data_IF_186492464781
#
_entry.id   IF_186492464781
#
_cell.length_a   1.000
_cell.length_b   1.000
_cell.length_c   1.000
_cell.angle_alpha   90.00
_cell.angle_beta   90.00
_cell.angle_gamma   90.00
#
_symmetry.space_group_name_H-M   'P 1'
#
loop_
_entity.id
_entity.type
_entity.pdbx_description
1 polymer ?
#
# COMPACT_ATOMS: atom_id res chain seq x y z
N UNK A 1 -2.14 -20.57 -37.67
CA UNK A 1 -3.35 -20.46 -36.72
C UNK A 1 -3.85 -21.41 -35.53
N UNK A 2 -2.54 -21.58 -34.89
CA UNK A 2 -3.05 -22.05 -33.49
C UNK A 2 -3.24 -20.92 -32.53
N UNK A 3 -2.03 -19.43 -32.62
CA UNK A 3 -2.18 -18.90 -31.64
C UNK A 3 -3.45 -17.79 -31.57
N UNK A 4 -4.05 -17.76 -32.27
CA UNK A 4 -5.59 -16.96 -32.28
C UNK A 4 -6.43 -17.93 -31.38
N UNK A 5 -6.33 -19.24 -31.11
CA UNK A 5 -7.52 -19.83 -30.56
C UNK A 5 -7.56 -19.61 -28.67
N UNK A 6 -6.14 -19.94 -28.66
CA UNK A 6 -5.96 -19.45 -26.80
C UNK A 6 -6.01 -18.08 -26.66
N UNK A 7 -5.91 -17.14 -27.43
CA UNK A 7 -6.46 -15.34 -26.67
C UNK A 7 -7.93 -15.60 -26.61
N UNK A 8 -8.67 -16.01 -27.38
CA UNK A 8 -9.75 -15.75 -26.86
C UNK A 8 -10.39 -16.71 -26.00
N UNK A 9 -10.13 -17.81 -25.48
CA UNK A 9 -10.50 -19.05 -24.48
C UNK A 9 -9.64 -18.44 -23.21
N UNK A 10 -9.08 -17.52 -22.72
CA UNK A 10 -8.38 -17.21 -21.72
C UNK A 10 -8.89 -15.66 -21.23
N UNK A 11 -9.83 -14.60 -22.50
CA UNK A 11 -10.50 -13.73 -22.10
C UNK A 11 -12.30 -14.44 -22.08
N UNK A 12 -12.55 -15.05 -23.01
CA UNK A 12 -14.32 -15.76 -22.33
C UNK A 12 -13.43 -16.39 -20.85
N UNK A 13 -12.76 -16.96 -20.45
CA UNK A 13 -12.23 -17.55 -18.78
C UNK A 13 -12.84 -16.36 -17.62
N UNK A 14 -12.59 -15.40 -18.41
CA UNK A 14 -13.10 -13.97 -17.01
C UNK A 14 -13.96 -13.34 -17.44
N UNK A 15 -15.31 -13.60 -18.67
CA UNK A 15 -16.61 -13.25 -18.76
C UNK A 15 -17.70 -14.44 -18.27
N UNK A 16 -17.35 -14.68 -16.90
CA UNK A 16 -18.23 -15.66 -16.48
C UNK A 16 -19.89 -15.01 -16.72
N UNK A 17 -20.98 -15.64 -17.09
CA UNK A 17 -21.97 -14.99 -17.27
C UNK A 17 -22.15 -14.23 -15.63
N UNK A 18 -23.39 -13.27 -15.43
CA UNK A 18 -23.78 -12.48 -14.82
C UNK A 18 -24.81 -13.29 -14.12
N UNK A 19 -23.83 -13.70 -12.65
CA UNK A 19 -23.98 -14.18 -11.63
C UNK A 19 -25.94 -13.76 -11.04
N UNK A 20 -27.00 -14.52 -11.27
CA UNK A 20 -28.29 -13.99 -10.38
C UNK A 20 -28.40 -13.57 -9.27
N UNK A 21 -28.41 -12.46 -8.26
CA UNK A 21 -28.92 -12.07 -7.64
C UNK A 21 -29.01 -13.14 -6.48
N UNK A 22 -29.84 -13.71 -6.46
CA UNK A 22 -29.96 -15.43 -5.33
C UNK A 22 -28.89 -15.81 -5.02
N UNK A 23 -27.91 -16.34 -6.11
CA UNK A 23 -26.67 -17.16 -5.86
C UNK A 23 -26.07 -16.13 -5.26
N UNK A 24 -25.93 -14.69 -5.95
CA UNK A 24 -24.57 -14.01 -4.73
C UNK A 24 -24.89 -13.14 -3.67
N UNK A 25 -26.44 -13.79 -3.22
CA UNK A 25 -26.57 -13.71 -1.74
C UNK A 25 -26.54 -14.83 -1.03
N UNK A 26 -26.41 -16.31 -1.39
CA UNK A 26 -25.91 -17.55 -1.39
C UNK A 26 -25.01 -16.96 -1.10
N UNK A 27 -23.62 -16.86 -1.73
CA UNK A 27 -22.50 -16.42 -1.74
C UNK A 27 -22.17 -15.94 -0.37
N UNK A 28 -22.59 -14.90 -0.37
CA UNK A 28 -22.54 -13.97 0.89
C UNK A 28 -22.69 -14.08 2.28
N UNK A 29 -23.60 -15.80 2.52
CA UNK A 29 -23.92 -16.49 3.30
C UNK A 29 -22.58 -17.24 3.74
N UNK A 30 -21.39 -17.41 2.44
CA UNK A 30 -20.31 -18.46 2.86
C UNK A 30 -18.73 -17.51 3.29
N UNK A 31 -19.12 -16.15 3.09
CA UNK A 31 -18.03 -15.46 3.45
C UNK A 31 -18.40 -14.36 4.63
N UNK A 32 -19.35 -14.60 4.81
CA UNK A 32 -19.91 -13.88 6.33
C UNK A 32 -18.80 -13.96 7.20
N UNK A 33 -18.07 -14.94 7.69
CA UNK A 33 -17.22 -15.15 8.40
C UNK A 33 -16.10 -14.40 8.73
N UNK A 34 -15.33 -13.97 7.15
CA UNK A 34 -14.24 -12.82 6.81
C UNK A 34 -15.16 -11.74 7.01
N UNK A 35 -16.05 -11.57 6.61
CA UNK A 35 -17.04 -10.33 7.18
C UNK A 35 -17.17 -9.78 7.99
N UNK A 36 -17.59 -10.53 8.92
CA UNK A 36 -17.31 -10.52 10.50
C UNK A 36 -15.92 -10.34 11.12
N UNK A 37 -14.81 -11.00 10.86
CA UNK A 37 -13.43 -10.28 11.40
C UNK A 37 -12.94 -9.28 11.08
N UNK A 38 -13.36 -8.90 9.37
CA UNK A 38 -12.98 -7.44 9.21
C UNK A 38 -13.45 -6.26 9.66
N UNK A 39 -15.03 -6.28 10.28
CA UNK A 39 -16.02 -5.12 10.76
C UNK A 39 -15.29 -4.92 12.55
N UNK A 40 -15.04 -6.51 12.85
CA UNK A 40 -14.70 -6.21 14.52
C UNK A 40 -13.27 -6.05 14.48
N UNK A 41 -12.42 -6.15 13.57
CA UNK A 41 -11.00 -5.68 13.67
C UNK A 41 -11.08 -3.86 13.24
N UNK A 42 -11.84 -3.80 12.25
CA UNK A 42 -11.41 -2.28 12.42
C UNK A 42 -12.23 -1.44 12.74
N UNK A 43 -13.44 -2.37 13.07
CA UNK A 43 -14.86 -1.21 13.66
C UNK A 43 -14.11 -1.45 14.88
N UNK A 44 -13.83 -2.09 15.79
CA UNK A 44 -12.68 -2.62 17.23
C UNK A 44 -11.93 -1.00 17.26
N UNK A 45 -10.71 -0.98 15.98
CA UNK A 45 -9.68 0.19 15.50
C UNK A 45 -10.55 1.57 16.11
N UNK A 46 -11.69 1.40 15.05
CA UNK A 46 -11.95 2.89 14.68
C UNK A 46 -12.22 3.32 16.17
N UNK A 47 -13.14 2.22 16.85
CA UNK A 47 -14.24 2.64 18.33
C UNK A 47 -13.28 2.78 19.09
N UNK A 48 -11.88 2.94 19.51
CA UNK A 48 -10.59 2.66 20.25
C UNK A 48 -10.35 1.28 21.17
N UNK A 49 -11.13 0.41 20.86
CA UNK A 49 -11.19 -0.60 21.64
C UNK A 49 -9.74 -1.47 21.53
N UNK A 50 -9.24 -1.47 20.65
CA UNK A 50 -8.21 -2.12 20.43
C UNK A 50 -7.00 -1.07 19.59
N UNK A 51 -5.14 -1.28 19.95
CA UNK A 51 -4.99 -0.68 18.62
C UNK A 51 -4.79 -1.59 17.29
N UNK A 52 -3.96 -1.34 16.29
CA UNK A 52 -3.87 -1.73 15.26
C UNK A 52 -3.16 -3.29 15.40
N UNK A 53 -1.92 -3.59 16.36
CA UNK A 53 -1.20 -4.75 16.72
C UNK A 53 -2.14 -5.50 17.24
N UNK A 54 -3.50 -5.12 18.21
CA UNK A 54 -3.88 -6.12 18.65
C UNK A 54 -5.12 -6.65 17.89
N UNK A 55 -5.81 -5.51 17.01
CA UNK A 55 -6.53 -5.49 16.19
C UNK A 55 -6.04 -7.11 15.11
N UNK A 56 -4.96 -6.75 14.61
CA UNK A 56 -3.93 -7.60 14.02
C UNK A 56 -4.35 -9.43 14.26
N UNK A 57 -3.95 -9.11 15.89
CA UNK A 57 -3.80 -10.39 16.92
C UNK A 57 -5.17 -11.10 16.91
N UNK A 58 -6.36 -10.19 16.65
CA UNK A 58 -7.99 -10.85 16.97
C UNK A 58 -8.12 -11.60 15.28
N UNK A 59 -7.60 -10.42 14.64
CA UNK A 59 -7.82 -10.91 12.87
C UNK A 59 -7.15 -12.61 12.87
N UNK A 60 -5.89 -12.36 13.33
CA UNK A 60 -4.80 -13.58 13.23
C UNK A 60 -5.97 -14.98 13.97
N UNK A 61 -6.19 -14.89 15.01
CA UNK A 61 -7.10 -15.69 15.87
C UNK A 61 -8.30 -16.04 15.27
N UNK A 62 -9.10 -14.98 14.67
CA UNK A 62 -10.62 -15.52 14.03
C UNK A 62 -10.37 -15.99 12.84
N UNK A 63 -9.45 -15.82 11.98
CA UNK A 63 -8.89 -16.90 11.19
C UNK A 63 -8.88 -18.30 11.42
N UNK A 64 -7.44 -18.34 12.28
CA UNK A 64 -7.33 -19.58 12.94
C UNK A 64 -8.83 -20.38 13.09
N UNK A 65 -9.50 -20.22 14.03
CA UNK A 65 -10.97 -20.35 14.43
C UNK A 65 -12.05 -21.07 13.68
N UNK A 66 -12.07 -20.21 12.37
CA UNK A 66 -12.75 -20.25 11.29
C UNK A 66 -11.86 -21.47 10.34
N UNK A 67 -10.35 -21.77 10.24
CA UNK A 67 -9.97 -22.40 9.83
C UNK A 67 -10.18 -24.08 10.20
N UNK A 68 -10.35 -24.15 12.17
CA UNK A 68 -10.25 -24.94 12.55
C UNK A 68 -11.92 -25.47 12.12
N UNK A 69 -12.61 -24.39 12.77
CA UNK A 69 -14.25 -24.89 12.22
C UNK A 69 -14.58 -25.24 11.30
N UNK A 70 -14.00 -25.31 9.59
CA UNK A 70 -14.10 -25.80 8.55
C UNK A 70 -13.04 -26.89 8.51
N UNK A 71 -12.54 -27.78 9.43
CA UNK A 71 -11.98 -28.25 9.18
C UNK A 71 -10.69 -28.61 8.20
N UNK A 72 -10.51 -27.11 7.89
CA UNK A 72 -8.97 -27.42 6.86
C UNK A 72 -7.68 -27.20 7.39
N UNK A 73 -8.36 -26.72 8.87
CA UNK A 73 -6.61 -26.36 9.95
C UNK A 73 -6.21 -28.14 10.41
N UNK A 74 -4.47 -28.23 9.89
CA UNK A 74 -4.02 -29.78 10.63
C UNK A 74 -2.77 -29.33 11.05
N UNK A 75 -1.98 -30.14 11.74
CA UNK A 75 -0.65 -29.59 12.43
C UNK A 75 0.13 -29.41 11.70
N UNK A 76 0.28 -29.90 10.63
CA UNK A 76 1.38 -29.40 9.17
C UNK A 76 0.98 -28.09 8.56
N UNK A 77 -0.45 -27.75 8.33
CA UNK A 77 -0.78 -26.64 8.07
C UNK A 77 -0.21 -25.23 9.10
N UNK A 78 -0.30 -25.92 10.01
CA UNK A 78 -0.14 -24.88 11.22
C UNK A 78 1.44 -24.64 11.37
N UNK A 79 2.29 -25.29 11.16
CA UNK A 79 3.63 -25.63 11.30
C UNK A 79 3.94 -24.87 9.84
N UNK A 80 3.64 -24.41 8.76
CA UNK A 80 4.12 -24.24 7.41
C UNK A 80 3.22 -22.81 7.87
N UNK A 81 2.39 -22.55 8.40
CA UNK A 81 1.99 -20.86 8.97
C UNK A 81 3.03 -19.77 9.73
N UNK A 82 3.68 -20.81 10.73
CA UNK A 82 4.71 -20.32 11.63
C UNK A 82 6.00 -20.04 10.83
N UNK A 83 5.86 -21.30 9.86
CA UNK A 83 7.38 -20.93 9.52
C UNK A 83 7.53 -20.23 8.09
N UNK A 84 6.48 -19.83 7.63
CA UNK A 84 6.37 -18.81 6.47
C UNK A 84 5.84 -17.54 7.26
N UNK A 85 5.34 -17.21 8.70
CA UNK A 85 5.56 -16.06 9.14
C UNK A 85 6.90 -15.64 9.72
N UNK A 86 7.71 -16.49 10.23
CA UNK A 86 8.91 -16.91 10.79
C UNK A 86 9.69 -15.94 9.45
N UNK A 87 9.66 -16.84 8.95
CA UNK A 87 10.71 -16.01 7.23
C UNK A 87 10.43 -14.73 6.98
N UNK A 88 8.72 -14.45 6.62
CA UNK A 88 8.01 -12.63 6.85
C UNK A 88 9.24 -12.25 7.83
N UNK A 89 8.32 -12.31 8.74
CA UNK A 89 8.63 -11.70 9.98
C UNK A 89 10.20 -11.24 9.91
N UNK A 90 11.03 -12.48 9.86
CA UNK A 90 12.78 -12.27 9.78
C UNK A 90 13.36 -11.19 8.21
N UNK A 91 12.12 -11.19 7.82
CA UNK A 91 13.01 -10.17 6.58
C UNK A 91 12.05 -8.95 6.43
N UNK A 92 11.59 -8.95 7.43
CA UNK A 92 10.92 -7.13 7.75
C UNK A 92 11.83 -6.75 8.86
N UNK A 93 12.15 -7.62 9.96
CA UNK A 93 13.70 -7.04 10.67
C UNK A 93 14.52 -6.54 10.02
N UNK A 94 15.09 -7.80 9.13
CA UNK A 94 16.65 -7.25 8.36
C UNK A 94 16.28 -6.17 7.97
N UNK A 95 15.17 -5.74 7.08
CA UNK A 95 14.84 -4.78 6.48
C UNK A 95 14.95 -3.58 7.54
N UNK A 96 14.32 -3.71 8.57
CA UNK A 96 14.27 -2.54 9.39
C UNK A 96 15.78 -2.14 10.39
N UNK A 97 16.55 -3.39 9.83
CA UNK A 97 18.03 -3.34 10.56
C UNK A 97 18.61 -2.50 10.02
N UNK A 98 18.70 -2.63 8.48
CA UNK A 98 19.05 -1.98 7.39
C UNK A 98 18.90 -0.21 7.31
N UNK A 99 17.38 -0.01 7.23
CA UNK A 99 17.01 1.04 7.54
C UNK A 99 17.70 1.55 8.57
N UNK A 100 17.69 1.51 9.98
CA UNK A 100 18.23 2.07 11.00
C UNK A 100 19.79 2.34 10.55
N UNK A 101 20.62 1.42 10.42
CA UNK A 101 21.68 2.03 9.57
C UNK A 101 21.98 3.52 8.82
N UNK A 102 21.05 2.85 7.75
CA UNK A 102 21.22 3.82 6.86
C UNK A 102 20.39 5.16 7.59
N UNK A 103 19.74 5.42 7.98
CA UNK A 103 19.04 6.46 8.96
C UNK A 103 20.05 7.31 9.96
N UNK A 104 20.82 6.32 10.47
CA UNK A 104 21.92 6.46 11.57
C UNK A 104 23.24 7.72 10.53
N UNK A 105 23.59 7.27 9.09
CA UNK A 105 24.30 7.49 8.43
C UNK A 105 23.90 9.32 7.87
N UNK A 106 22.53 9.01 7.49
CA UNK A 106 21.82 10.17 6.94
C UNK A 106 21.30 11.19 8.01
N UNK A 107 21.37 11.12 9.20
CA UNK A 107 21.55 11.92 10.34
C UNK A 107 23.29 12.53 10.57
N UNK A 108 23.96 11.43 10.37
CA UNK A 108 25.23 12.28 10.69
C UNK A 108 25.72 12.99 9.16
N UNK A 109 25.41 12.60 8.45
CA UNK A 109 25.52 13.64 6.80
C UNK A 109 24.59 14.69 6.88
N UNK A 110 24.10 15.15 7.86
CA UNK A 110 23.10 16.51 8.44
C UNK A 110 21.95 16.43 7.00
N UNK A 111 21.70 15.16 6.03
CA UNK A 111 21.41 15.34 4.62
C UNK A 111 19.52 16.63 5.03
N UNK A 112 18.89 16.14 5.55
CA UNK A 112 17.72 16.65 5.91
C UNK A 112 17.73 18.04 6.17
N UNK A 113 18.95 18.58 6.87
CA UNK A 113 19.28 20.17 7.17
C UNK A 113 19.48 20.85 6.49
N UNK A 114 20.71 20.38 5.19
CA UNK A 114 21.23 20.50 4.10
C UNK A 114 19.86 21.05 3.16
N UNK A 115 18.76 19.90 2.81
CA UNK A 115 17.81 20.51 1.92
C UNK A 115 17.06 21.36 2.58
N UNK A 116 16.58 21.37 3.31
CA UNK A 116 16.09 22.46 4.34
C UNK A 116 16.64 24.22 3.73
N UNK A 117 17.72 24.08 4.19
CA UNK A 117 18.67 25.37 3.81
C UNK A 117 18.69 25.25 2.72
N UNK A 118 18.76 24.45 1.34
CA UNK A 118 18.78 24.61 0.46
C UNK A 118 17.48 25.07 -0.26
N UNK A 119 16.35 24.69 0.30
CA UNK A 119 15.24 25.05 0.22
C UNK A 119 14.90 26.57 0.07
N UNK A 120 14.99 26.77 1.65
CA UNK A 120 15.15 28.23 2.25
C UNK A 120 16.13 28.90 1.05
N UNK A 121 16.99 29.01 1.07
CA UNK A 121 18.16 29.38 0.54
C UNK A 121 17.09 30.24 -0.70
N UNK A 122 17.20 29.37 -1.91
CA UNK A 122 16.27 29.47 -3.26
C UNK A 122 15.02 29.62 -3.58
N UNK A 123 13.99 29.92 -1.94
CA UNK A 123 12.76 30.62 -1.92
C UNK A 123 11.96 29.05 -2.77
N UNK A 124 12.19 28.23 -2.47
CA UNK A 124 11.81 27.21 -3.18
C UNK A 124 10.00 27.18 -2.98
N UNK A 125 9.05 26.82 -3.67
CA UNK A 125 7.70 27.01 -3.45
C UNK A 125 7.47 25.47 -2.58
N UNK A 126 6.35 25.63 -1.79
CA UNK A 126 6.66 24.45 -0.87
C UNK A 126 5.75 23.00 -1.77
N UNK A 127 5.02 23.59 -2.38
CA UNK A 127 4.10 22.81 -3.53
C UNK A 127 4.75 22.24 -4.46
N UNK A 128 5.85 23.00 -5.16
CA UNK A 128 6.95 22.19 -5.64
C UNK A 128 8.33 21.25 -5.42
N UNK A 129 8.19 21.49 -3.58
CA UNK A 129 9.38 20.67 -3.53
C UNK A 129 8.39 19.15 -3.07
N UNK A 130 7.24 19.82 -2.62
CA UNK A 130 6.55 18.02 -2.29
C UNK A 130 6.10 17.60 -4.09
N UNK A 131 6.14 18.07 -4.77
CA UNK A 131 5.55 17.80 -6.21
C UNK A 131 7.02 16.77 -6.84
N UNK A 132 8.16 17.46 -6.59
CA UNK A 132 9.66 16.65 -6.52
C UNK A 132 9.87 15.09 -5.42
N UNK A 133 9.31 15.66 -4.76
CA UNK A 133 9.57 14.12 -3.79
C UNK A 133 8.50 13.33 -4.11
N UNK A 134 7.23 13.43 -4.47
CA UNK A 134 5.90 12.65 -5.04
C UNK A 134 6.81 11.93 -6.16
N UNK A 135 7.58 12.66 -7.14
CA UNK A 135 7.78 12.27 -9.04
C UNK A 135 8.82 11.40 -8.18
N UNK A 136 9.68 11.49 -7.20
CA UNK A 136 10.73 10.62 -6.71
C UNK A 136 10.31 9.18 -6.01
N UNK A 137 9.10 9.44 -5.05
CA UNK A 137 8.47 8.32 -4.74
C UNK A 137 8.24 7.49 -5.96
N UNK A 138 7.19 8.16 -6.56
CA UNK A 138 6.51 7.06 -7.79
C UNK A 138 7.94 6.47 -8.85
N UNK A 139 9.70 7.28 -8.79
CA UNK A 139 10.50 6.32 -9.63
C UNK A 139 10.77 5.20 -8.26
N UNK A 140 11.20 5.18 -7.25
CA UNK A 140 11.78 4.65 -6.25
C UNK A 140 11.02 3.82 -6.25
N UNK A 141 9.94 3.81 -5.84
CA UNK A 141 8.27 2.91 -6.15
C UNK A 141 8.27 1.76 -6.68
N UNK A 142 8.88 2.13 -8.14
CA UNK A 142 8.56 0.89 -9.32
C UNK A 142 9.70 -0.27 -8.93
N UNK A 143 10.48 0.17 -8.20
CA UNK A 143 12.06 -0.65 -7.91
C UNK A 143 12.26 -1.09 -6.66
N UNK A 144 11.83 -0.77 -5.43
CA UNK A 144 11.69 -1.11 -3.85
C UNK A 144 10.42 -1.24 -3.87
N UNK A 145 10.19 -1.98 -2.41
CA UNK A 145 9.28 -2.64 -1.85
C UNK A 145 8.53 -1.68 -0.83
N UNK A 146 7.54 -0.99 -0.95
CA UNK A 146 6.30 -0.09 -0.33
C UNK A 146 7.34 0.37 1.29
N UNK A 147 7.33 -0.57 2.23
CA UNK A 147 7.98 -0.65 3.52
C UNK A 147 9.28 -0.46 3.74
N UNK A 148 9.93 -0.81 2.87
CA UNK A 148 11.48 -0.59 2.73
C UNK A 148 11.45 1.30 2.31
N UNK A 149 11.03 1.80 1.37
CA UNK A 149 10.95 2.71 0.30
C UNK A 149 10.41 3.94 1.59
N UNK A 150 10.02 3.51 2.36
CA UNK A 150 9.08 4.71 3.41
C UNK A 150 9.93 4.15 4.60
N UNK A 151 10.45 3.72 5.27
CA UNK A 151 11.17 3.49 6.38
C UNK A 151 12.81 4.60 5.67
N UNK A 152 13.21 4.19 4.37
CA UNK A 152 14.63 5.06 4.14
C UNK A 152 14.12 6.28 4.15
N UNK A 153 13.26 6.35 3.83
CA UNK A 153 13.06 8.14 3.08
C UNK A 153 12.66 9.11 3.94
N UNK A 154 11.05 8.59 4.71
CA UNK A 154 10.70 9.44 5.40
C UNK A 154 11.56 10.26 6.40
N UNK A 155 12.76 9.97 7.43
CA UNK A 155 13.58 10.64 8.26
C UNK A 155 13.89 11.38 7.04
N UNK A 156 14.19 11.65 5.49
CA UNK A 156 15.02 12.60 4.91
C UNK A 156 13.96 13.66 4.63
N UNK A 157 12.82 13.29 4.32
CA UNK A 157 11.84 14.11 3.72
C UNK A 157 10.85 14.85 4.62
N UNK A 158 10.32 13.67 5.56
CA UNK A 158 9.54 14.24 6.66
C UNK A 158 10.06 15.77 7.24
N UNK A 159 11.16 16.07 7.74
CA UNK A 159 11.61 17.32 8.27
C UNK A 159 11.85 18.33 7.26
N UNK A 160 12.10 18.23 6.11
CA UNK A 160 11.93 18.80 4.90
C UNK A 160 10.34 19.36 5.07
N UNK A 161 9.58 18.35 4.69
CA UNK A 161 8.20 19.18 4.68
C UNK A 161 7.67 19.72 5.47
N UNK A 162 8.07 19.39 6.74
CA UNK A 162 7.72 19.95 8.05
C UNK A 162 7.64 21.72 8.35
N UNK A 163 9.24 21.92 7.60
CA UNK A 163 10.00 23.18 7.33
C UNK A 163 9.15 24.12 6.84
N UNK A 164 8.14 23.81 5.81
CA UNK A 164 7.79 24.36 4.79
C UNK A 164 6.32 25.01 5.13
N UNK A 165 5.95 26.10 4.76
CA UNK A 165 4.82 26.86 5.19
C UNK A 165 3.56 26.14 4.02
N UNK A 166 2.19 25.55 4.26
CA UNK A 166 1.43 24.81 3.36
C UNK A 166 -0.04 25.89 4.09
N UNK A 167 0.17 26.59 4.95
CA UNK A 167 -1.17 27.22 5.76
C UNK A 167 -2.04 26.54 6.40
N UNK A 168 -1.35 25.11 6.92
CA UNK A 168 -1.99 23.78 7.82
C UNK A 168 -0.97 23.99 8.90
N UNK A 169 -2.23 23.08 9.78
CA UNK A 169 -1.21 23.13 11.39
C UNK A 169 -0.17 21.97 10.69
N UNK A 170 1.00 21.90 11.81
CA UNK A 170 2.04 20.43 11.77
C UNK A 170 0.87 19.42 12.08
N UNK A 171 0.26 19.02 12.53
CA UNK A 171 -0.72 17.53 12.61
C UNK A 171 -1.05 17.68 11.06
N UNK A 172 -1.87 18.45 10.50
CA UNK A 172 -2.52 18.67 9.17
C UNK A 172 -1.32 18.28 8.22
N UNK A 173 -0.53 18.52 8.04
CA UNK A 173 0.50 18.74 7.29
C UNK A 173 1.38 17.58 6.91
N UNK A 174 1.42 16.81 8.60
CA UNK A 174 1.79 15.29 8.67
C UNK A 174 1.17 14.26 8.19
N UNK A 175 -0.61 14.72 8.35
CA UNK A 175 -1.44 13.56 8.16
C UNK A 175 -1.65 13.84 6.72
N UNK A 176 -1.54 14.68 5.74
CA UNK A 176 -1.78 14.97 4.41
C UNK A 176 -0.67 14.62 3.84
N UNK A 177 0.85 14.76 3.98
CA UNK A 177 2.33 14.19 3.72
C UNK A 177 2.29 12.91 3.33
N UNK A 178 1.88 12.43 4.69
CA UNK A 178 1.66 10.74 5.17
C UNK A 178 0.81 9.84 4.14
N UNK A 179 -0.31 10.44 3.83
CA UNK A 179 -1.55 10.27 3.30
C UNK A 179 -1.04 10.24 1.47
N UNK A 180 -0.09 11.48 0.92
CA UNK A 180 0.39 11.32 -0.35
C UNK A 180 1.40 10.25 -0.69
N UNK A 181 2.36 10.37 0.63
CA UNK A 181 3.28 9.19 0.05
C UNK A 181 2.77 7.90 0.38
N UNK A 182 1.98 7.22 1.18
CA UNK A 182 0.96 6.29 0.84
C UNK A 182 0.83 5.51 -0.54
N UNK A 183 -0.07 6.69 -1.13
CA UNK A 183 -0.69 6.62 -1.91
C UNK A 183 0.07 6.47 -3.70
N UNK A 184 1.34 7.36 -3.17
CA UNK A 184 2.46 7.58 -4.22
C UNK A 184 3.35 6.48 -4.57
N UNK A 185 3.62 5.74 -2.94
CA UNK A 185 4.59 4.58 -3.11
C UNK A 185 3.21 3.27 -3.85
N UNK A 186 2.06 3.22 -3.01
CA UNK A 186 1.64 1.89 -4.14
C UNK A 186 1.18 2.18 -5.25
N UNK A 187 1.16 3.44 -5.75
CA UNK A 187 1.29 3.29 -7.59
C UNK A 187 2.51 2.78 -8.13
N UNK A 188 3.44 3.49 -7.48
CA UNK A 188 5.22 3.01 -7.88
C UNK A 188 4.37 1.57 -7.81
N UNK A 189 4.58 0.56 -7.01
CA UNK A 189 4.88 -0.49 -7.35
C UNK A 189 3.81 -1.31 -8.14
N UNK A 190 2.70 -0.59 -9.44
CA UNK A 190 2.10 -1.01 -10.16
C UNK A 190 2.73 0.07 -11.61
N UNK A 191 3.25 0.85 -11.66
CA UNK A 191 3.54 1.74 -12.48
C UNK A 191 4.86 0.81 -13.26
N UNK A 192 5.22 0.81 -14.49
CA UNK A 192 6.48 0.21 -15.62
C UNK A 192 7.56 1.36 -15.02
N UNK A 193 8.83 0.66 -15.16
CA UNK A 193 9.53 -0.10 -15.76
C UNK A 193 9.23 -1.54 -15.20
N UNK A 194 9.24 -1.46 -13.35
CA UNK A 194 9.43 -2.76 -13.23
C UNK A 194 7.69 -3.52 -12.67
N UNK A 195 7.00 -2.50 -11.85
CA UNK A 195 6.16 -2.42 -11.54
C UNK A 195 6.31 -3.99 -10.70
N UNK A 196 6.81 -3.94 -9.23
CA UNK A 196 6.90 -4.93 -8.62
C UNK A 196 5.54 -5.83 -8.54
N UNK A 197 4.22 -5.59 -7.89
CA UNK A 197 3.21 -6.27 -7.50
C UNK A 197 2.79 -6.70 -8.99
N UNK A 198 2.79 -6.11 -9.83
CA UNK A 198 2.24 -6.44 -11.25
C UNK A 198 3.15 -7.97 -11.74
N UNK A 199 4.33 -7.47 -11.55
CA UNK A 199 5.33 -8.90 -12.10
C UNK A 199 5.32 -10.45 -11.34
N UNK A 200 4.87 -10.00 -10.02
CA UNK A 200 4.04 -11.02 -8.95
C UNK A 200 2.72 -11.73 -9.22
N UNK A 201 1.59 -10.47 -9.54
CA UNK A 201 0.75 -11.54 -10.06
C UNK A 201 0.86 -11.69 -11.65
N UNK A 202 1.86 -11.51 -12.50
CA UNK A 202 1.96 -12.49 -13.41
C UNK A 202 2.47 -13.31 -13.81
N UNK A 203 3.45 -13.57 -12.28
CA UNK A 203 4.06 -14.83 -12.28
C UNK A 203 2.91 -16.10 -11.90
N UNK A 204 1.91 -15.82 -11.13
CA UNK A 204 0.66 -16.72 -10.97
C UNK A 204 -0.26 -16.87 -11.78
N UNK A 205 -0.22 -16.06 -13.27
CA UNK A 205 -1.20 -16.17 -14.17
C UNK A 205 -0.05 -16.57 -15.22
N UNK A 206 0.12 -17.99 -15.17
CA UNK A 206 1.20 -18.97 -16.32
C UNK A 206 0.98 -18.58 -17.76
N UNK A 207 -0.16 -18.20 -17.82
CA UNK A 207 -0.55 -18.04 -19.68
C UNK A 207 -0.70 -16.38 -19.81
N UNK A 208 -0.25 -15.33 -18.96
CA UNK A 208 -0.86 -14.22 -19.84
C UNK A 208 0.58 -13.63 -20.02
N UNK A 209 0.83 -13.02 -21.27
CA UNK A 209 2.56 -11.67 -21.02
C UNK A 209 1.96 -10.91 -20.39
N UNK A 210 3.43 -10.77 -20.19
CA UNK A 210 3.70 -9.58 -19.04
C UNK A 210 2.74 -8.38 -19.54
N UNK A 211 3.25 -8.26 -20.35
CA UNK A 211 2.50 -6.56 -21.45
C UNK A 211 1.19 -6.71 -21.29
N UNK A 212 0.20 -7.72 -21.38
CA UNK A 212 -0.76 -7.57 -21.46
C UNK A 212 -1.40 -7.13 -20.20
N UNK A 213 -0.83 -8.02 -18.95
CA UNK A 213 -1.12 -7.63 -17.62
C UNK A 213 -1.17 -5.89 -17.47
N UNK A 214 0.28 -5.73 -17.78
CA UNK A 214 0.67 -4.15 -17.69
C UNK A 214 -0.18 -3.22 -19.12
N UNK A 215 -1.19 -3.81 -19.74
CA UNK A 215 -1.82 -3.08 -20.32
C UNK A 215 -3.25 -2.85 -19.75
N UNK A 216 -3.76 -3.98 -18.82
CA UNK A 216 -4.80 -4.08 -17.63
C UNK A 216 -4.38 -3.22 -17.16
N UNK A 217 -3.49 -2.88 -16.77
CA UNK A 217 -3.57 -2.01 -15.37
C UNK A 217 -3.64 -0.32 -15.49
N UNK A 218 -3.03 -0.20 -16.49
CA UNK A 218 -3.24 1.34 -17.83
C UNK A 218 -4.45 1.98 -16.88
N UNK A 219 -6.07 1.94 -16.96
CA UNK A 219 -6.87 1.93 -17.04
C UNK A 219 -6.57 2.18 -15.28
N UNK A 220 -6.51 1.87 -14.48
CA UNK A 220 -6.19 2.01 -13.04
C UNK A 220 -5.04 2.71 -12.61
N UNK A 221 -3.87 3.17 -13.27
CA UNK A 221 -2.98 3.86 -13.15
C UNK A 221 -3.35 5.30 -13.55
N UNK A 222 -4.27 5.48 -14.48
CA UNK A 222 -5.27 6.93 -14.96
C UNK A 222 -5.56 7.46 -14.11
N UNK A 223 -6.42 6.36 -13.50
CA UNK A 223 -7.56 7.04 -11.90
C UNK A 223 -6.53 7.39 -11.06
N UNK A 224 -5.56 6.47 -10.47
CA UNK A 224 -4.93 6.38 -9.53
C UNK A 224 -3.85 8.27 -9.50
N UNK A 225 -3.55 8.78 -11.25
CA UNK A 225 -2.59 9.46 -11.17
C UNK A 225 -3.54 10.54 -11.04
N UNK A 226 -4.84 10.53 -11.35
CA UNK A 226 -6.20 11.52 -11.07
C UNK A 226 -6.49 11.79 -9.64
N UNK A 227 -6.38 10.89 -9.01
CA UNK A 227 -6.61 10.57 -7.07
C UNK A 227 -5.43 11.48 -6.83
N UNK A 228 -3.66 10.80 -7.26
CA UNK A 228 -2.82 12.23 -6.42
C UNK A 228 -2.64 13.06 -7.00
N UNK A 229 -3.18 13.73 -8.02
CA UNK A 229 -3.36 15.29 -8.64
C UNK A 229 -4.43 15.98 -7.52
N UNK A 230 -5.61 15.17 -6.84
CA UNK A 230 -6.50 15.83 -6.50
C UNK A 230 -6.13 15.65 -5.02
N UNK A 231 -5.80 14.87 -4.43
CA UNK A 231 -5.12 14.85 -3.05
C UNK A 231 -3.99 15.93 -2.45
N UNK A 232 -3.01 16.11 -3.68
CA UNK A 232 -2.14 17.08 -3.73
C UNK A 232 -2.91 18.30 -3.29
N UNK A 233 -3.59 18.64 -5.09
CA UNK A 233 -3.96 19.68 -5.29
C UNK A 233 -5.11 20.83 -3.91
N UNK A 234 -5.58 19.41 -3.15
CA UNK A 234 -6.77 19.61 -2.22
C UNK A 234 -6.52 18.79 -0.94
N UNK A 235 -5.83 19.39 -0.01
CA UNK A 235 -5.58 19.00 1.30
C UNK A 235 -6.63 18.21 1.86
N UNK A 236 -7.66 19.56 2.01
CA UNK A 236 -9.04 18.89 2.47
C UNK A 236 -9.36 17.77 2.55
N UNK A 237 -9.33 17.06 1.08
CA UNK A 237 -10.23 15.72 0.66
C UNK A 237 -9.41 14.45 2.28
N UNK A 238 -7.85 15.05 2.31
CA UNK A 238 -7.69 14.15 3.31
C UNK A 238 -7.73 14.27 4.31
N UNK A 239 -7.99 15.82 4.75
CA UNK A 239 -8.02 16.14 6.49
C UNK A 239 -9.94 16.30 6.65
N UNK A 240 -10.25 15.39 5.43
CA UNK A 240 -12.19 15.55 6.10
C UNK A 240 -12.59 14.99 7.32
N UNK A 241 -11.79 13.37 7.06
CA UNK A 241 -12.00 12.52 8.22
C UNK A 241 -11.74 13.42 9.66
N UNK A 242 -10.66 13.58 9.91
CA UNK A 242 -9.77 14.71 10.60
C UNK A 242 -10.71 15.80 10.98
N UNK A 243 -11.30 16.57 10.37
CA UNK A 243 -12.38 17.45 10.79
C UNK A 243 -13.32 17.30 11.03
N UNK A 244 -13.56 15.79 10.53
CA UNK A 244 -15.09 15.20 11.49
C UNK A 244 -15.15 14.59 12.29
N UNK A 245 -14.13 14.51 13.30
CA UNK A 245 -14.15 13.87 14.70
C UNK A 245 -13.41 14.69 15.33
N UNK A 246 -12.69 15.13 14.95
CA UNK A 246 -12.10 16.58 16.05
C UNK A 246 -11.89 17.41 15.61
#
# INVERSE_FOLDING_TARGET
TQTSRGLGDVYKRQIKDRVPWKDRMYLFKNIWHIILIFVVMIGGIYMGFFTPTEGAAIGAAGTGIIAITNKSFNIKSFIEVIESTAVTTGMIFFVLLGAEFFNSFIALTQLPNLLTEFSKENNLEPLIVVACIMILYLFLGCLMDSLAMILLTIPVFFPLVMSLDFGLSPEETAIWFGILTLVVVEVGLITPPVGLNVFIINKMAKDVPIIDTFKGVIPFLLSDIIRIILLFSFPSITLIMLWAFY
#
